data_IF_655572213261
#
_entry.id   IF_655572213261
#
_cell.length_a   1.000
_cell.length_b   1.000
_cell.length_c   1.000
_cell.angle_alpha   90.00
_cell.angle_beta   90.00
_cell.angle_gamma   90.00
#
_symmetry.space_group_name_H-M   'P 1'
#
loop_
_entity.id
_entity.type
_entity.pdbx_description
1 polymer ?
#
# COMPACT_ATOMS: atom_id res chain seq x y z
N UNK A 1 35.12 47.19 -36.11
CA UNK A 1 33.40 46.63 -37.10
C UNK A 1 33.61 45.69 -37.06
N UNK A 2 32.70 44.95 -36.28
CA UNK A 2 31.80 43.60 -36.28
C UNK A 2 33.16 42.24 -36.67
N UNK A 3 32.89 41.81 -36.02
CA UNK A 3 33.69 40.46 -35.66
C UNK A 3 32.72 39.53 -35.79
N UNK A 4 32.41 38.90 -37.00
CA UNK A 4 31.82 37.48 -37.24
C UNK A 4 31.86 36.45 -36.62
N UNK A 5 30.80 35.86 -35.80
CA UNK A 5 30.93 34.08 -35.19
C UNK A 5 29.87 33.78 -36.00
N UNK A 6 30.80 32.62 -36.61
CA UNK A 6 29.91 31.70 -37.25
C UNK A 6 28.89 31.00 -36.59
N UNK A 7 27.62 31.20 -37.09
CA UNK A 7 26.01 31.03 -36.72
C UNK A 7 25.84 29.26 -36.79
N UNK A 8 27.05 28.60 -37.33
CA UNK A 8 27.05 26.92 -37.31
C UNK A 8 27.22 26.56 -36.29
N UNK A 9 27.67 26.89 -34.70
CA UNK A 9 27.46 26.06 -33.86
C UNK A 9 26.32 26.14 -32.58
N UNK A 10 25.29 27.14 -32.66
CA UNK A 10 24.55 27.28 -31.93
C UNK A 10 22.96 26.34 -32.16
N UNK A 11 23.69 25.59 -33.57
CA UNK A 11 22.27 25.13 -34.26
C UNK A 11 22.49 23.45 -33.67
N UNK A 12 23.69 23.37 -33.10
CA UNK A 12 23.48 21.45 -33.24
C UNK A 12 23.28 21.49 -31.48
N UNK A 13 23.15 22.12 -30.60
CA UNK A 13 22.77 22.16 -29.33
C UNK A 13 21.52 22.54 -28.68
N UNK A 14 20.70 22.58 -30.13
CA UNK A 14 19.48 23.02 -29.43
C UNK A 14 18.46 21.80 -29.79
N UNK A 15 18.83 20.68 -30.30
CA UNK A 15 18.40 19.56 -30.63
C UNK A 15 18.40 18.57 -29.64
N UNK A 16 19.06 18.71 -28.58
CA UNK A 16 18.84 17.74 -27.75
C UNK A 16 18.86 17.63 -25.84
N UNK A 17 17.49 18.45 -26.16
CA UNK A 17 16.54 19.28 -24.79
C UNK A 17 15.36 18.80 -25.82
N UNK A 18 14.57 17.66 -26.93
CA UNK A 18 13.69 16.95 -26.30
C UNK A 18 13.27 16.50 -24.84
N UNK A 19 12.51 17.01 -24.48
CA UNK A 19 11.72 16.09 -22.94
C UNK A 19 11.34 14.87 -23.43
N UNK A 20 11.44 13.65 -23.26
CA UNK A 20 10.85 12.64 -23.51
C UNK A 20 9.70 12.68 -22.94
N UNK A 21 8.59 12.79 -23.40
CA UNK A 21 6.71 12.84 -22.96
C UNK A 21 7.06 11.52 -22.28
N UNK A 22 7.51 11.37 -20.84
CA UNK A 22 6.87 10.45 -20.63
C UNK A 22 5.59 9.99 -20.79
N UNK A 23 5.07 9.10 -21.13
CA UNK A 23 3.74 8.11 -21.40
C UNK A 23 3.51 7.77 -19.71
N UNK A 24 2.90 8.88 -19.51
CA UNK A 24 2.00 8.54 -17.70
C UNK A 24 1.22 7.24 -17.80
N UNK A 25 2.07 6.08 -17.94
CA UNK A 25 0.95 4.81 -18.15
C UNK A 25 0.04 5.46 -16.44
N UNK A 26 -1.12 5.68 -16.89
CA UNK A 26 -2.24 5.29 -15.65
C UNK A 26 -1.55 4.33 -15.00
N UNK A 27 -1.22 4.28 -13.85
CA UNK A 27 -0.75 3.49 -12.83
C UNK A 27 -2.08 3.11 -12.29
N UNK A 28 -2.61 1.68 -12.31
CA UNK A 28 -3.28 0.78 -11.41
C UNK A 28 -2.55 0.52 -10.36
N UNK A 29 -3.73 0.47 -9.55
CA UNK A 29 -3.41 -0.55 -8.41
C UNK A 29 -3.23 -2.24 -8.79
N UNK A 30 -2.55 -2.72 -8.33
CA UNK A 30 -2.78 -4.20 -9.14
C UNK A 30 -3.46 -4.94 -7.76
N UNK A 31 -4.08 -5.33 -8.32
CA UNK A 31 -4.97 -6.62 -8.10
C UNK A 31 -6.71 -6.56 -7.99
N UNK A 32 -7.61 -7.22 -8.75
CA UNK A 32 -8.77 -7.57 -7.87
C UNK A 32 -8.26 -8.44 -7.11
N UNK A 33 -8.68 -7.86 -5.33
CA UNK A 33 -8.34 -8.71 -4.38
C UNK A 33 -10.07 -9.63 -4.03
N UNK A 34 -9.48 -10.60 -3.47
CA UNK A 34 -10.66 -11.36 -2.76
C UNK A 34 -10.78 -10.88 -1.53
N UNK A 35 -12.33 -11.16 -0.70
CA UNK A 35 -12.11 -11.27 0.36
C UNK A 35 -11.09 -11.99 1.06
N UNK A 36 -10.43 -11.31 1.91
CA UNK A 36 -9.50 -12.02 3.13
C UNK A 36 -8.19 -12.23 2.42
N UNK A 37 -7.79 -11.54 1.17
CA UNK A 37 -6.73 -11.09 0.52
C UNK A 37 -5.97 -9.87 1.63
N UNK A 38 -6.69 -9.14 1.53
CA UNK A 38 -6.07 -7.71 2.70
C UNK A 38 -5.99 -8.45 4.02
N UNK A 39 -4.45 -8.98 4.00
CA UNK A 39 -4.34 -8.56 5.31
C UNK A 39 -3.85 -8.06 6.31
N UNK A 40 -3.92 -7.72 7.58
CA UNK A 40 -5.13 -8.02 8.70
C UNK A 40 -6.55 -8.12 7.94
N UNK A 41 -7.13 -9.14 8.09
CA UNK A 41 -8.54 -8.53 8.60
C UNK A 41 -9.29 -9.67 9.21
N UNK A 42 -10.66 -8.73 9.51
CA UNK A 42 -11.56 -9.37 10.65
C UNK A 42 -12.21 -10.50 10.13
N UNK A 43 -11.95 -10.86 8.70
CA UNK A 43 -12.50 -12.59 8.56
C UNK A 43 -11.47 -13.75 9.29
N UNK A 44 -10.51 -13.28 9.51
CA UNK A 44 -9.58 -14.51 10.70
C UNK A 44 -9.93 -13.94 12.37
N UNK A 45 -10.86 -13.39 12.45
CA UNK A 45 -11.14 -13.02 14.14
C UNK A 45 -12.74 -13.35 14.13
N UNK A 46 -12.94 -13.36 15.78
CA UNK A 46 -13.97 -14.12 16.36
C UNK A 46 -14.76 -12.74 17.33
N UNK A 47 -15.77 -12.66 17.33
CA UNK A 47 -16.30 -11.71 18.46
C UNK A 47 -15.74 -11.92 20.20
N UNK A 48 -15.29 -11.49 20.79
CA UNK A 48 -14.66 -11.92 22.30
C UNK A 48 -15.38 -10.80 23.23
N UNK A 49 -16.29 -10.63 23.93
CA UNK A 49 -16.41 -9.34 24.67
C UNK A 49 -15.87 -9.05 25.86
N UNK A 50 -14.12 -9.96 26.33
CA UNK A 50 -13.32 -10.26 27.10
C UNK A 50 -12.28 -9.37 27.03
N UNK A 51 -12.48 -8.94 25.41
CA UNK A 51 -11.18 -8.35 24.49
C UNK A 51 -11.54 -6.42 24.66
N UNK A 52 -10.37 -5.70 24.79
CA UNK A 52 -10.81 -4.17 24.51
C UNK A 52 -11.28 -4.02 22.94
N UNK A 53 -10.81 -4.62 22.24
CA UNK A 53 -11.24 -4.57 20.84
C UNK A 53 -12.75 -5.34 20.45
N UNK A 54 -13.21 -5.87 21.55
CA UNK A 54 -14.46 -7.20 21.37
C UNK A 54 -14.34 -7.65 20.38
N UNK A 55 -12.61 -8.15 19.90
CA UNK A 55 -12.26 -8.91 18.65
C UNK A 55 -11.39 -9.84 19.33
N UNK A 56 -10.86 -11.22 19.10
CA UNK A 56 -10.15 -12.13 19.20
C UNK A 56 -9.78 -12.87 17.98
N UNK A 57 -8.11 -12.82 17.66
CA UNK A 57 -8.14 -13.57 16.72
C UNK A 57 -8.33 -15.10 16.44
N UNK A 58 -8.80 -15.35 15.19
CA UNK A 58 -9.19 -16.70 15.22
C UNK A 58 -8.65 -17.52 13.59
N UNK A 59 -7.30 -17.53 13.80
CA UNK A 59 -6.67 -18.37 12.55
C UNK A 59 -6.41 -19.74 12.62
N UNK A 60 -6.98 -20.33 10.85
CA UNK A 60 -7.20 -21.82 10.37
C UNK A 60 -5.96 -22.42 11.02
N UNK A 61 -6.21 -23.51 11.60
CA UNK A 61 -5.67 -24.41 11.98
C UNK A 61 -5.09 -25.39 10.80
N UNK A 62 -3.44 -26.15 10.40
CA UNK A 62 -3.37 -27.10 9.41
C UNK A 62 -3.91 -28.14 10.20
N UNK A 63 -3.77 -29.08 9.71
CA UNK A 63 -3.23 -30.64 10.09
C UNK A 63 -2.08 -30.44 11.41
N UNK A 64 -2.59 -30.84 12.57
CA UNK A 64 -2.14 -30.84 13.73
C UNK A 64 -1.34 -32.26 13.86
N UNK A 65 -1.78 -33.14 13.34
CA UNK A 65 -0.85 -34.33 13.71
C UNK A 65 0.03 -34.37 12.53
N UNK A 66 0.78 -33.15 11.34
CA UNK A 66 1.19 -33.16 10.56
C UNK A 66 2.52 -32.04 10.89
N UNK A 67 1.67 -30.94 11.29
CA UNK A 67 2.27 -29.78 11.68
C UNK A 67 2.09 -29.44 12.87
N UNK A 68 2.27 -29.92 14.15
CA UNK A 68 2.05 -29.80 15.63
C UNK A 68 2.80 -28.13 16.15
N UNK A 69 3.78 -27.58 15.67
CA UNK A 69 4.32 -26.69 16.09
C UNK A 69 3.38 -25.13 14.72
N UNK A 70 3.27 -25.85 14.47
CA UNK A 70 2.68 -24.37 13.23
C UNK A 70 0.59 -24.16 14.17
N UNK A 71 0.62 -25.63 14.89
CA UNK A 71 -0.96 -25.36 15.50
C UNK A 71 -0.47 -24.61 17.00
N UNK A 72 0.78 -24.68 17.73
CA UNK A 72 0.99 -24.38 18.81
C UNK A 72 1.23 -22.97 18.44
N UNK A 73 1.68 -22.47 17.79
CA UNK A 73 2.13 -20.83 17.63
C UNK A 73 0.78 -19.91 17.11
N UNK A 74 -0.38 -20.91 15.86
CA UNK A 74 -1.35 -20.67 16.11
C UNK A 74 -2.41 -20.21 17.49
N UNK A 75 -2.54 -20.98 18.76
CA UNK A 75 -2.82 -21.41 19.44
C UNK A 75 -2.49 -20.19 20.49
N UNK A 76 -0.92 -19.53 20.35
CA UNK A 76 -0.98 -18.51 20.74
C UNK A 76 -1.56 -17.33 20.55
N UNK A 77 -1.69 -17.28 18.96
CA UNK A 77 -1.88 -15.96 18.03
C UNK A 77 -3.25 -15.81 17.94
N UNK A 78 -4.36 -16.96 18.49
CA UNK A 78 -5.88 -17.03 18.52
C UNK A 78 -6.15 -16.59 19.97
N UNK A 79 -5.01 -16.15 20.96
CA UNK A 79 -5.37 -15.17 21.92
C UNK A 79 -5.41 -13.74 22.09
N UNK A 80 -4.75 -13.33 20.77
CA UNK A 80 -4.53 -11.70 20.74
C UNK A 80 -5.94 -10.95 20.63
N UNK A 81 -6.21 -9.70 21.46
CA UNK A 81 -7.08 -8.99 20.89
C UNK A 81 -7.18 -8.20 19.81
N UNK A 82 -7.68 -9.09 18.83
CA UNK A 82 -7.95 -8.98 17.57
C UNK A 82 -6.56 -8.85 16.58
N UNK A 83 -6.73 -7.80 15.93
CA UNK A 83 -5.44 -7.74 14.82
C UNK A 83 -4.88 -6.19 15.04
N UNK A 84 -3.43 -5.63 14.68
CA UNK A 84 -3.16 -4.41 14.56
C UNK A 84 -3.90 -3.07 14.53
N UNK A 85 -4.50 -2.40 15.70
CA UNK A 85 -5.62 -1.35 15.07
C UNK A 85 -4.72 -0.48 14.54
N UNK A 86 -3.83 -0.25 13.82
CA UNK A 86 -2.90 0.63 13.02
C UNK A 86 -2.32 -0.30 12.03
N UNK A 87 -3.28 -0.88 10.89
CA UNK A 87 -2.33 -1.98 10.25
C UNK A 87 -1.74 -0.60 8.95
N UNK A 88 -0.07 -0.82 8.87
CA UNK A 88 0.65 -0.67 7.91
C UNK A 88 -0.41 -1.16 6.26
N UNK A 89 -1.09 -0.64 5.35
CA UNK A 89 -1.58 -1.07 3.83
C UNK A 89 -0.53 -0.62 3.15
N UNK A 90 -0.24 -1.97 1.84
CA UNK A 90 0.81 -1.54 1.20
C UNK A 90 0.14 -2.02 -0.34
N UNK A 91 0.18 -1.23 -0.74
CA UNK A 91 -0.30 -0.92 -2.22
C UNK A 91 0.66 -0.90 -3.65
N UNK A 92 0.43 -2.55 -4.00
CA UNK A 92 1.05 -2.52 -5.44
C UNK A 92 0.50 -1.75 -6.78
N UNK A 93 1.17 -0.99 -7.75
CA UNK A 93 1.28 -0.31 -8.57
C UNK A 93 1.59 -1.10 -9.68
N UNK A 94 1.10 -0.93 -10.85
CA UNK A 94 1.92 -1.28 -12.14
C UNK A 94 2.78 -0.76 -12.73
N UNK A 95 2.79 0.72 -12.51
CA UNK A 95 3.71 1.26 -12.41
C UNK A 95 3.92 2.69 -11.65
N UNK A 96 5.13 3.55 -11.86
CA UNK A 96 5.34 4.75 -10.64
C UNK A 96 4.35 5.33 -10.85
N UNK A 97 3.44 5.91 -9.59
CA UNK A 97 2.63 7.28 -9.34
C UNK A 97 3.43 8.49 -9.09
N UNK A 98 2.92 9.28 -9.20
CA UNK A 98 2.62 10.89 -9.09
C UNK A 98 3.12 10.90 -7.08
N UNK A 99 3.56 10.93 -6.71
CA UNK A 99 3.78 11.05 -5.14
C UNK A 99 2.75 12.37 -4.42
N UNK A 100 3.21 13.38 -5.54
CA UNK A 100 2.36 14.69 -4.93
C UNK A 100 1.00 14.69 -4.74
N UNK A 101 0.20 13.78 -5.45
CA UNK A 101 -0.81 13.29 -5.48
C UNK A 101 -1.61 12.30 -4.27
N UNK A 102 -0.48 12.02 -3.50
CA UNK A 102 -0.90 10.85 -2.58
C UNK A 102 -1.17 11.76 -1.09
N UNK A 103 -2.83 11.62 -0.51
CA UNK A 103 -3.24 12.39 0.16
C UNK A 103 -4.24 11.42 0.83
N UNK A 104 -5.34 11.72 2.06
CA UNK A 104 -6.38 11.49 2.56
C UNK A 104 -7.10 11.65 1.61
N UNK A 105 -7.23 12.05 0.16
CA UNK A 105 -8.46 12.78 -0.27
C UNK A 105 -8.57 11.44 -1.25
N UNK A 106 -7.51 10.99 -2.18
CA UNK A 106 -7.36 9.59 -2.85
C UNK A 106 -6.62 8.49 -2.47
N UNK A 107 -5.97 8.65 -1.31
CA UNK A 107 -5.95 7.57 -0.84
C UNK A 107 -6.61 7.10 0.70
N UNK A 108 -7.93 6.51 0.90
CA UNK A 108 -8.23 6.17 2.17
C UNK A 108 -9.15 4.89 2.40
N UNK A 109 -9.71 4.59 3.31
CA UNK A 109 -10.17 3.16 3.64
C UNK A 109 -11.97 3.69 3.44
N UNK A 110 -12.70 2.92 3.31
CA UNK A 110 -13.95 2.76 3.44
C UNK A 110 -14.80 2.06 4.64
N UNK A 111 -14.91 2.25 6.04
CA UNK A 111 -15.94 1.32 6.70
C UNK A 111 -17.22 1.30 6.72
N UNK A 112 -17.30 0.35 7.43
CA UNK A 112 -19.04 0.21 7.56
C UNK A 112 -19.97 1.52 7.78
N UNK A 113 -20.94 1.48 6.90
CA UNK A 113 -21.45 2.89 6.86
C UNK A 113 -21.46 3.78 6.13
N UNK A 114 -20.45 3.78 5.41
CA UNK A 114 -19.23 4.78 4.79
C UNK A 114 -18.29 5.66 5.20
N UNK A 115 -18.55 5.13 6.52
CA UNK A 115 -17.07 6.04 7.20
C UNK A 115 -16.00 5.68 7.14
N UNK A 116 -15.10 7.13 6.53
CA UNK A 116 -14.23 7.25 5.39
C UNK A 116 -12.42 7.94 6.05
N UNK A 117 -11.74 7.32 6.68
CA UNK A 117 -10.19 7.07 6.94
C UNK A 117 -9.45 7.37 6.21
N UNK A 118 -8.96 8.56 6.52
CA UNK A 118 -7.83 8.80 5.49
C UNK A 118 -6.04 8.15 5.89
N UNK A 119 -5.32 8.31 5.11
CA UNK A 119 -4.22 7.62 5.91
C UNK A 119 -3.08 8.77 6.45
N UNK A 120 -2.03 8.25 7.22
CA UNK A 120 -0.78 9.14 7.00
C UNK A 120 0.35 7.86 7.32
N UNK A 121 1.74 8.91 7.66
CA UNK A 121 2.77 8.03 7.32
C UNK A 121 3.08 7.75 5.88
N UNK A 122 2.49 8.13 4.77
CA UNK A 122 2.65 7.27 3.44
C UNK A 122 4.74 7.40 3.44
N UNK A 123 5.34 5.80 2.57
CA UNK A 123 6.41 5.47 2.03
C UNK A 123 6.10 4.69 1.06
N UNK A 124 7.07 5.61 0.10
CA UNK A 124 7.12 5.15 -1.58
C UNK A 124 8.30 3.77 -1.44
N UNK A 125 7.60 2.43 -2.29
CA UNK A 125 9.21 1.75 -2.60
C UNK A 125 9.18 1.45 -3.93
N UNK A 126 10.48 2.02 -4.52
CA UNK A 126 10.28 2.24 -6.20
C UNK A 126 10.73 1.32 -6.94
N UNK A 127 11.23 -0.14 -6.57
CA UNK A 127 11.59 -1.21 -6.76
C UNK A 127 10.60 -2.11 -7.14
N UNK A 128 9.63 -2.14 -6.20
CA UNK A 128 8.37 -2.65 -6.63
C UNK A 128 6.93 -1.95 -6.55
N UNK A 129 6.77 -0.92 -6.86
CA UNK A 129 6.20 0.16 -7.37
C UNK A 129 4.90 0.40 -6.06
N UNK A 130 5.13 -0.25 -4.67
CA UNK A 130 4.36 0.00 -3.96
C UNK A 130 4.19 1.29 -3.02
N UNK A 131 2.98 1.90 -2.77
CA UNK A 131 2.61 2.39 -1.70
C UNK A 131 2.31 1.76 -0.59
N UNK A 132 3.31 2.22 0.55
CA UNK A 132 2.87 1.57 1.73
C UNK A 132 2.15 3.04 2.65
N UNK A 133 1.30 2.48 3.59
CA UNK A 133 0.53 3.92 4.46
C UNK A 133 0.27 3.61 5.69
N UNK A 134 -0.40 3.81 6.37
CA UNK A 134 -0.52 3.80 7.73
C UNK A 134 -2.26 4.49 7.97
N UNK A 135 -3.20 4.13 8.57
CA UNK A 135 -4.75 4.41 9.04
C UNK A 135 -4.20 5.87 9.90
N UNK A 136 -5.19 6.78 9.43
CA UNK A 136 -4.45 8.36 10.04
C UNK A 136 -5.53 8.09 11.41
N UNK A 137 -6.71 6.90 11.56
CA UNK A 137 -7.21 6.76 12.23
C UNK A 137 -7.60 5.49 13.39
N UNK A 138 -7.68 4.78 14.66
CA UNK A 138 -7.68 3.76 15.11
C UNK A 138 -9.17 3.10 15.09
#
# INVERSE_FOLDING_TARGET
MRSFIPAALVALALALVYPADALAATASALAPTKAGQPFPTNLYTVHDGTQITGLRVDLPKPDCAIHPSDCADIDVLDTLDGFNIQPRISIPFSAPIDLSTVSSSTVFLVGPGGHVVGINQAVWEPLTNTLHAESDEQ
#
